data_IF_342732806126
#
_entry.id   IF_342732806126
#
_cell.length_a   1.000
_cell.length_b   1.000
_cell.length_c   1.000
_cell.angle_alpha   90.00
_cell.angle_beta   90.00
_cell.angle_gamma   90.00
#
_symmetry.space_group_name_H-M   'P 1'
#
loop_
_entity.id
_entity.type
_entity.pdbx_description
1 polymer ?
#
# COMPACT_ATOMS: atom_id res chain seq x y z
N UNK A 1 29.26 23.10 -13.68
CA UNK A 1 28.34 22.36 -12.47
C UNK A 1 29.12 23.58 -10.95
N UNK A 2 30.47 23.98 -11.70
CA UNK A 2 30.56 24.89 -10.44
C UNK A 2 30.42 26.24 -10.55
N UNK A 3 30.08 26.61 -11.85
CA UNK A 3 29.25 28.36 -11.99
C UNK A 3 27.34 27.64 -11.65
N UNK A 4 27.06 27.10 -11.42
CA UNK A 4 25.74 26.71 -11.10
C UNK A 4 25.65 26.76 -9.46
N UNK A 5 27.09 25.61 -8.82
CA UNK A 5 26.53 25.82 -7.31
C UNK A 5 27.24 26.94 -6.86
N UNK A 6 28.03 27.47 -7.76
CA UNK A 6 28.50 28.99 -7.33
C UNK A 6 27.31 29.83 -7.03
N UNK A 7 26.81 30.24 -7.82
CA UNK A 7 25.03 31.21 -8.26
C UNK A 7 24.23 30.85 -6.84
N UNK A 8 24.02 29.27 -6.93
CA UNK A 8 23.08 29.09 -5.93
C UNK A 8 23.79 29.05 -4.28
N UNK A 9 24.85 28.64 -4.29
CA UNK A 9 25.30 29.21 -2.76
C UNK A 9 25.45 30.46 -2.25
N UNK A 10 26.47 31.17 -3.39
CA UNK A 10 25.67 32.66 -3.07
C UNK A 10 23.69 33.74 -2.53
N UNK A 11 23.33 32.63 -3.82
CA UNK A 11 22.00 33.09 -3.36
C UNK A 11 21.66 32.40 -1.72
N UNK A 12 21.97 31.18 -1.34
CA UNK A 12 21.57 30.81 -0.30
C UNK A 12 22.68 31.70 1.04
N UNK A 13 23.54 31.87 0.96
CA UNK A 13 24.23 32.58 1.89
C UNK A 13 23.50 34.80 1.65
N UNK A 14 23.05 35.27 0.79
CA UNK A 14 22.15 36.30 0.52
C UNK A 14 20.20 36.14 1.23
N UNK A 15 20.47 34.46 1.38
CA UNK A 15 19.28 34.15 1.98
C UNK A 15 19.41 34.25 3.37
N UNK A 16 20.35 33.56 4.05
CA UNK A 16 21.13 33.66 5.24
C UNK A 16 21.05 35.13 5.61
N UNK A 17 21.41 35.98 5.11
CA UNK A 17 21.64 37.30 5.67
C UNK A 17 20.54 37.62 5.83
N UNK A 18 19.29 37.92 5.15
CA UNK A 18 18.39 38.21 4.92
C UNK A 18 17.03 37.59 6.15
N UNK A 19 17.72 36.52 6.67
CA UNK A 19 16.59 35.64 7.05
C UNK A 19 17.07 36.22 8.73
N UNK A 20 18.21 36.61 8.77
CA UNK A 20 19.13 37.35 9.87
C UNK A 20 18.12 38.64 10.52
N UNK A 21 18.12 39.17 8.95
CA UNK A 21 17.52 40.55 9.57
C UNK A 21 16.02 40.81 9.04
N UNK A 22 15.42 39.43 9.76
CA UNK A 22 13.88 39.37 9.91
C UNK A 22 12.92 39.32 8.15
N UNK A 23 13.96 39.31 7.23
CA UNK A 23 13.67 39.73 6.06
C UNK A 23 12.48 38.61 5.03
N UNK A 24 12.90 37.38 5.74
CA UNK A 24 12.32 36.12 5.23
C UNK A 24 11.94 35.39 6.44
N UNK A 25 10.95 33.98 6.01
CA UNK A 25 10.48 33.11 7.13
C UNK A 25 11.67 32.32 6.91
N UNK A 26 11.46 31.25 8.07
CA UNK A 26 12.17 30.15 8.30
C UNK A 26 12.02 29.10 6.88
N UNK A 27 10.42 29.01 6.35
CA UNK A 27 10.71 28.15 5.36
C UNK A 27 10.73 28.03 4.29
N UNK A 28 11.22 29.98 3.84
CA UNK A 28 12.07 30.37 2.90
C UNK A 28 13.24 29.96 2.70
N UNK A 29 13.88 30.04 3.57
CA UNK A 29 15.28 29.70 4.46
C UNK A 29 15.77 28.28 3.85
N UNK A 30 14.92 27.05 4.29
CA UNK A 30 14.62 26.00 4.21
C UNK A 30 14.80 25.73 3.09
N UNK A 31 13.71 26.32 2.06
CA UNK A 31 13.69 26.09 0.50
C UNK A 31 15.29 26.77 0.05
N UNK A 32 15.46 27.41 0.22
CA UNK A 32 17.28 27.86 -0.21
C UNK A 32 17.92 26.69 -0.05
N UNK A 33 18.27 26.78 1.43
CA UNK A 33 19.44 25.35 1.93
C UNK A 33 18.80 23.83 0.96
N UNK A 34 17.74 23.69 0.81
CA UNK A 34 17.36 22.39 0.31
C UNK A 34 18.04 22.38 -1.70
N UNK A 35 17.41 23.63 -2.31
CA UNK A 35 18.22 24.04 -3.19
C UNK A 35 19.89 24.35 -3.20
N UNK A 36 20.55 24.69 -2.44
CA UNK A 36 21.83 24.70 -2.27
C UNK A 36 22.47 23.31 -1.93
N UNK A 37 21.58 22.19 -1.25
CA UNK A 37 22.00 20.80 -0.95
C UNK A 37 21.73 20.20 -2.05
N UNK A 38 21.07 19.87 -3.07
CA UNK A 38 20.50 19.46 -4.44
C UNK A 38 21.78 19.75 -5.51
N UNK A 39 22.35 21.05 -5.53
CA UNK A 39 23.20 21.55 -6.35
C UNK A 39 24.14 20.84 -5.75
N UNK A 40 24.42 20.89 -4.53
CA UNK A 40 26.02 20.35 -4.07
C UNK A 40 26.26 19.03 -4.60
N UNK A 41 25.09 18.07 -4.66
CA UNK A 41 25.25 17.09 -4.60
C UNK A 41 24.60 16.27 -5.92
N UNK A 42 25.06 17.26 -7.22
CA UNK A 42 24.41 17.00 -8.63
C UNK A 42 25.37 16.09 -9.14
N UNK A 43 26.38 15.56 -8.41
CA UNK A 43 26.94 14.11 -9.07
C UNK A 43 26.21 12.87 -9.08
N UNK A 44 25.03 12.86 -8.11
CA UNK A 44 24.47 11.64 -7.40
C UNK A 44 23.28 12.07 -8.27
N UNK A 45 22.67 13.29 -8.74
CA UNK A 45 21.33 13.54 -9.37
C UNK A 45 21.19 12.16 -10.72
N UNK A 46 22.30 11.49 -10.99
CA UNK A 46 21.96 10.59 -12.10
C UNK A 46 21.31 9.57 -11.49
N UNK A 47 22.00 8.88 -9.98
CA UNK A 47 21.34 7.72 -9.34
C UNK A 47 20.11 8.44 -8.97
N UNK A 48 19.98 9.24 -8.65
CA UNK A 48 18.49 9.93 -8.11
C UNK A 48 17.49 9.53 -9.16
N UNK A 49 17.78 10.41 -10.25
CA UNK A 49 16.66 10.03 -11.09
C UNK A 49 16.51 8.49 -11.44
N UNK A 50 17.56 7.67 -11.53
CA UNK A 50 17.31 6.42 -11.89
C UNK A 50 16.34 5.52 -11.34
N UNK A 51 17.10 6.02 -9.69
CA UNK A 51 15.84 5.01 -8.53
C UNK A 51 14.10 5.70 -8.37
N UNK A 52 14.10 7.02 -8.67
CA UNK A 52 12.71 7.34 -8.66
C UNK A 52 12.33 7.00 -10.19
N UNK A 53 12.87 6.67 -11.37
CA UNK A 53 12.20 6.55 -12.30
C UNK A 53 11.76 5.06 -12.20
N UNK A 54 12.29 4.28 -11.79
CA UNK A 54 12.09 2.77 -11.45
C UNK A 54 11.12 2.44 -10.33
N UNK A 55 10.78 3.53 -9.19
CA UNK A 55 10.23 3.73 -8.10
C UNK A 55 8.64 3.63 -9.11
N UNK A 56 9.07 5.06 -10.10
CA UNK A 56 7.47 5.31 -10.70
C UNK A 56 7.15 4.23 -11.81
N UNK A 57 8.08 3.52 -11.92
CA UNK A 57 7.55 2.34 -13.44
C UNK A 57 7.30 1.35 -12.29
N UNK A 58 8.08 0.89 -11.23
CA UNK A 58 6.94 0.08 -10.07
C UNK A 58 5.54 0.05 -9.98
N UNK A 59 5.44 1.75 -9.87
CA UNK A 59 3.99 1.87 -8.89
C UNK A 59 3.06 2.26 -10.71
N UNK A 60 3.20 1.89 -11.88
CA UNK A 60 3.17 2.17 -12.83
C UNK A 60 2.16 0.62 -13.30
N UNK A 61 3.04 0.09 -13.03
CA UNK A 61 3.02 -1.64 -12.72
C UNK A 61 2.06 -2.00 -11.81
N UNK A 62 2.19 -1.88 -10.65
CA UNK A 62 0.88 -2.44 -9.76
C UNK A 62 -0.12 -1.75 -9.89
N UNK A 63 -0.38 -0.45 -10.53
CA UNK A 63 -1.61 0.14 -11.16
C UNK A 63 -2.61 -0.77 -12.00
N UNK A 64 -1.40 -1.10 -13.24
CA UNK A 64 -1.46 -1.86 -14.62
C UNK A 64 -1.96 -3.44 -13.90
N UNK A 65 -1.46 -3.92 -13.08
CA UNK A 65 -1.93 -5.02 -12.41
C UNK A 65 -2.75 -5.21 -11.70
N UNK A 66 -3.72 -4.09 -11.32
CA UNK A 66 -5.11 -3.54 -10.34
C UNK A 66 -6.09 -3.55 -11.21
N UNK A 67 -5.90 -2.73 -12.05
CA UNK A 67 -6.80 -2.53 -13.17
C UNK A 67 -7.47 -4.20 -14.19
N UNK A 68 -6.32 -5.01 -14.30
CA UNK A 68 -6.57 -5.77 -15.15
C UNK A 68 -7.18 -7.22 -14.36
N UNK A 69 -6.98 -7.22 -12.85
CA UNK A 69 -7.92 -7.97 -11.40
C UNK A 69 -9.01 -7.20 -11.36
N UNK A 70 -9.36 -6.05 -11.57
CA UNK A 70 -10.29 -5.91 -11.67
C UNK A 70 -11.50 -6.08 -12.83
N UNK A 71 -10.86 -6.11 -14.21
CA UNK A 71 -11.23 -6.17 -15.43
C UNK A 71 -11.73 -7.49 -15.37
N UNK A 72 -11.05 -8.50 -15.15
CA UNK A 72 -11.01 -9.81 -14.73
C UNK A 72 -11.99 -10.13 -13.91
N UNK A 73 -12.19 -9.62 -12.77
CA UNK A 73 -13.75 -9.89 -11.92
C UNK A 73 -14.65 -9.37 -12.59
N UNK A 74 -14.73 -8.48 -13.18
CA UNK A 74 -15.79 -7.88 -13.98
C UNK A 74 -16.45 -8.83 -14.89
N UNK A 75 -15.78 -9.27 -15.74
CA UNK A 75 -15.85 -10.50 -16.91
C UNK A 75 -16.41 -12.04 -15.83
N UNK A 76 -16.01 -12.15 -15.06
CA UNK A 76 -16.33 -13.60 -14.42
C UNK A 76 -18.00 -13.04 -13.67
N UNK A 77 -18.30 -11.71 -13.18
CA UNK A 77 -19.84 -11.51 -12.98
C UNK A 77 -20.38 -11.34 -13.80
N UNK A 78 -20.59 -11.14 -15.01
CA UNK A 78 -21.15 -10.76 -15.77
C UNK A 78 -21.23 -12.49 -17.04
N UNK A 79 -20.27 -13.15 -16.69
CA UNK A 79 -20.41 -14.63 -16.78
C UNK A 79 -21.12 -15.04 -16.20
N UNK A 80 -21.32 -14.74 -14.71
CA UNK A 80 -21.89 -15.44 -14.01
C UNK A 80 -23.75 -15.17 -13.91
N UNK A 81 -23.69 -13.84 -14.17
CA UNK A 81 -25.18 -13.46 -14.86
C UNK A 81 -25.67 -13.48 -15.81
N UNK A 82 -24.68 -13.90 -17.27
CA UNK A 82 -25.40 -14.27 -18.32
C UNK A 82 -25.62 -16.13 -18.22
N UNK A 83 -25.35 -16.71 -17.48
CA UNK A 83 -25.32 -17.96 -16.80
C UNK A 83 -24.07 -18.78 -17.64
N UNK A 84 -22.83 -18.22 -18.30
CA UNK A 84 -22.02 -18.84 -19.14
C UNK A 84 -21.11 -19.65 -18.08
N UNK A 85 -20.46 -20.55 -18.54
CA UNK A 85 -19.19 -21.26 -17.77
C UNK A 85 -18.48 -20.43 -17.59
N UNK A 86 -17.48 -20.20 -16.43
CA UNK A 86 -16.18 -19.88 -15.55
C UNK A 86 -15.38 -20.71 -15.28
N UNK A 87 -14.07 -20.11 -15.69
CA UNK A 87 -12.90 -21.43 -14.48
C UNK A 87 -12.91 -20.95 -12.92
N UNK A 88 -13.06 -21.74 -12.37
CA UNK A 88 -13.19 -21.57 -10.67
C UNK A 88 -11.94 -22.38 -9.96
N UNK A 89 -11.42 -21.58 -8.95
CA UNK A 89 -10.50 -22.23 -8.44
C UNK A 89 -10.99 -23.17 -7.30
N UNK A 90 -11.25 -24.44 -8.06
CA UNK A 90 -11.86 -25.42 -6.61
C UNK A 90 -10.81 -25.53 -6.00
N UNK A 91 -9.80 -25.59 -5.64
CA UNK A 91 -8.60 -25.50 -4.47
C UNK A 91 -9.92 -24.77 -3.01
N UNK A 92 -9.53 -23.36 -3.44
CA UNK A 92 -10.50 -22.26 -2.87
C UNK A 92 -11.63 -22.51 -3.05
N UNK A 93 -12.69 -23.36 -3.27
CA UNK A 93 -14.05 -23.66 -3.39
C UNK A 93 -14.20 -24.69 -2.58
N UNK A 94 -13.12 -25.71 -2.78
CA UNK A 94 -13.24 -27.03 -1.19
C UNK A 94 -13.30 -25.94 -0.37
N UNK A 95 -11.90 -25.25 -0.08
CA UNK A 95 -12.12 -24.93 1.18
C UNK A 95 -13.10 -23.88 1.70
N UNK A 96 -13.58 -23.22 0.69
CA UNK A 96 -14.62 -22.49 1.41
C UNK A 96 -16.17 -23.26 1.60
N UNK A 97 -16.13 -24.31 0.99
CA UNK A 97 -16.90 -25.20 1.01
C UNK A 97 -17.44 -25.63 2.09
N UNK A 98 -15.86 -26.10 2.92
CA UNK A 98 -15.60 -27.04 4.26
C UNK A 98 -16.38 -25.57 5.26
N UNK A 99 -15.94 -24.43 5.09
CA UNK A 99 -15.96 -23.33 6.27
C UNK A 99 -17.72 -23.33 6.15
N UNK A 100 -18.58 -23.18 4.81
CA UNK A 100 -19.74 -22.67 5.37
C UNK A 100 -20.69 -23.95 5.43
N UNK A 101 -19.68 -25.43 5.43
CA UNK A 101 -20.53 -26.97 5.36
C UNK A 101 -20.34 -26.74 6.99
N UNK A 102 -19.74 -26.41 7.54
CA UNK A 102 -19.24 -26.21 9.17
C UNK A 102 -20.45 -24.89 10.07
N UNK A 103 -20.80 -24.08 9.29
CA UNK A 103 -21.35 -23.35 9.71
C UNK A 103 -22.60 -23.58 9.61
N UNK A 104 -23.26 -24.13 10.29
CA UNK A 104 -24.85 -24.91 10.59
C UNK A 104 -25.02 -25.27 11.81
N UNK A 105 -26.59 -25.40 11.97
CA UNK A 105 -27.16 -25.79 13.48
C UNK A 105 -26.72 -27.17 12.97
N UNK A 106 -26.22 -27.67 14.39
CA UNK A 106 -25.86 -29.38 14.87
C UNK A 106 -26.90 -30.12 14.62
N UNK A 107 -27.10 -31.03 13.88
CA UNK A 107 -27.93 -31.96 13.42
C UNK A 107 -28.21 -32.77 14.93
N UNK A 108 -29.04 -33.32 14.58
CA UNK A 108 -29.45 -33.89 16.15
C UNK A 108 -28.75 -35.33 16.80
N UNK A 109 -28.32 -35.21 17.64
CA UNK A 109 -27.36 -36.17 17.86
C UNK A 109 -25.83 -36.12 17.97
N UNK A 110 -25.47 -34.70 17.04
CA UNK A 110 -24.38 -34.51 16.74
C UNK A 110 -23.91 -32.97 17.84
N UNK A 111 -24.36 -32.83 18.63
CA UNK A 111 -24.33 -31.52 19.51
C UNK A 111 -23.14 -31.36 20.28
N UNK A 112 -22.25 -32.13 20.51
CA UNK A 112 -20.94 -32.44 21.44
C UNK A 112 -19.99 -32.33 20.36
N UNK A 113 -20.11 -32.54 18.85
CA UNK A 113 -18.85 -32.58 18.07
C UNK A 113 -18.60 -31.12 17.36
N UNK A 114 -17.24 -31.73 17.41
CA UNK A 114 -16.63 -30.02 17.39
C UNK A 114 -15.79 -29.94 15.39
N UNK A 115 -17.20 -30.98 14.73
CA UNK A 115 -16.99 -30.95 13.39
C UNK A 115 -18.66 -29.60 13.28
N UNK A 116 -18.89 -29.11 13.13
CA UNK A 116 -19.69 -27.70 13.36
C UNK A 116 -19.39 -26.65 14.15
N UNK A 117 -19.66 -25.58 13.64
CA UNK A 117 -19.11 -24.15 13.93
C UNK A 117 -20.31 -23.73 14.54
N UNK A 118 -20.67 -22.54 15.87
CA UNK A 118 -21.89 -22.14 16.17
C UNK A 118 -22.20 -20.77 15.30
N UNK A 119 -23.25 -20.70 15.10
CA UNK A 119 -23.71 -19.78 14.38
C UNK A 119 -23.49 -18.05 14.17
N UNK A 120 -22.82 -17.95 15.47
CA UNK A 120 -22.35 -16.75 15.89
C UNK A 120 -20.91 -17.02 16.27
N UNK A 121 -19.99 -16.18 16.16
CA UNK A 121 -18.22 -16.22 16.41
C UNK A 121 -18.73 -16.33 17.83
N UNK A 122 -17.74 -17.21 18.33
CA UNK A 122 -17.43 -17.31 20.13
C UNK A 122 -17.07 -16.31 20.46
N UNK A 123 -17.16 -15.37 21.78
CA UNK A 123 -16.43 -14.52 22.19
C UNK A 123 -14.98 -14.67 22.05
N UNK A 124 -14.36 -15.75 22.55
CA UNK A 124 -12.92 -16.06 22.60
C UNK A 124 -12.42 -15.82 20.92
N UNK A 125 -13.00 -15.95 19.84
CA UNK A 125 -13.01 -16.05 18.56
C UNK A 125 -12.84 -14.36 18.24
N UNK A 126 -13.64 -13.91 18.72
CA UNK A 126 -13.70 -12.10 18.34
C UNK A 126 -12.68 -11.87 19.02
N UNK A 127 -12.13 -12.15 20.03
CA UNK A 127 -11.20 -11.67 20.30
C UNK A 127 -9.82 -11.88 19.96
N UNK A 128 -9.50 -12.91 18.90
CA UNK A 128 -8.75 -13.88 18.52
C UNK A 128 -8.86 -12.76 17.14
N UNK A 129 -9.54 -12.57 16.94
CA UNK A 129 -9.70 -11.73 15.21
C UNK A 129 -9.29 -10.38 15.74
N UNK A 130 -9.57 -9.38 16.60
CA UNK A 130 -9.35 -8.59 16.76
C UNK A 130 -7.61 -8.25 17.42
N UNK A 131 -6.90 -9.59 17.55
CA UNK A 131 -5.91 -9.09 18.64
C UNK A 131 -4.72 -9.47 16.99
N UNK A 132 -5.15 -10.18 16.41
CA UNK A 132 -4.46 -10.49 14.80
C UNK A 132 -4.59 -9.63 14.07
N UNK A 133 -5.56 -8.60 14.34
CA UNK A 133 -5.73 -7.10 13.32
C UNK A 133 -4.68 -5.75 13.95
N UNK A 134 -4.22 -6.70 14.97
CA UNK A 134 -3.00 -5.39 15.79
C UNK A 134 -1.67 -5.70 15.10
N UNK A 135 -1.33 -7.24 14.55
CA UNK A 135 -0.36 -7.61 14.66
C UNK A 135 0.44 -7.12 13.37
N UNK A 136 -0.89 -7.72 12.15
CA UNK A 136 -0.41 -7.28 11.27
C UNK A 136 -0.09 -5.62 10.40
N UNK A 137 -0.05 -4.72 11.41
CA UNK A 137 0.24 -3.40 11.45
C UNK A 137 1.83 -3.10 12.21
N UNK A 138 2.67 -3.99 11.67
CA UNK A 138 3.89 -4.03 12.22
C UNK A 138 5.03 -4.32 11.00
N UNK A 139 4.57 -4.57 10.20
CA UNK A 139 5.73 -5.04 8.98
C UNK A 139 5.56 -3.99 7.75
N UNK A 140 6.26 -3.06 8.15
CA UNK A 140 6.69 -1.89 7.14
C UNK A 140 8.78 -2.15 7.26
#
# INVERSE_FOLDING_TARGET
MDRLYREVSEEFLAGLKRYLNDEISYSELERLSLRETLAFNAHKWNDVIEEKSSEALGMKRRMYDGILWIEERIKTMEKLENGEEFDVDLGGLVSHSGIVGQNRLYPPGYESTSLYLPPFPSLPMVNFLNDSSSESSQED
#
